data_IF_376742569568
#
_entry.id   IF_376742569568
#
_cell.length_a   1.000
_cell.length_b   1.000
_cell.length_c   1.000
_cell.angle_alpha   90.00
_cell.angle_beta   90.00
_cell.angle_gamma   90.00
#
_symmetry.space_group_name_H-M   'P 1'
#
loop_
_entity.id
_entity.type
_entity.pdbx_description
1 polymer ?
#
# COMPACT_ATOMS: atom_id res chain seq x y z
N UNK A 1 7.80 -9.97 -7.98
CA UNK A 1 6.75 -8.68 -7.92
C UNK A 1 6.53 -8.41 -6.45
N UNK A 2 5.64 -8.83 -6.05
CA UNK A 2 4.78 -9.14 -4.82
C UNK A 2 5.50 -9.70 -3.63
N UNK A 3 6.30 -10.16 -4.00
CA UNK A 3 7.17 -10.64 -2.52
C UNK A 3 7.91 -10.02 -1.81
N UNK A 4 9.03 -9.47 -2.86
CA UNK A 4 9.59 -8.15 -2.31
C UNK A 4 9.35 -6.83 -1.42
N UNK A 5 8.49 -6.84 -2.17
CA UNK A 5 7.50 -5.49 -2.16
C UNK A 5 7.04 -5.80 -0.63
N UNK A 6 6.08 -7.07 -0.70
CA UNK A 6 5.69 -7.20 0.65
C UNK A 6 6.67 -7.30 2.17
N UNK A 7 7.55 -7.74 1.66
CA UNK A 7 8.68 -7.89 3.00
C UNK A 7 9.36 -6.37 3.45
N UNK A 8 9.55 -5.23 2.21
CA UNK A 8 9.91 -3.89 2.07
C UNK A 8 8.61 -2.60 3.19
N UNK A 9 7.46 -3.60 2.38
CA UNK A 9 6.46 -2.84 2.89
C UNK A 9 6.50 -3.16 4.57
N UNK A 10 6.69 -4.29 5.39
CA UNK A 10 6.44 -4.72 7.11
C UNK A 10 7.52 -4.01 7.71
N UNK A 11 8.45 -3.47 6.81
CA UNK A 11 9.52 -2.84 7.29
C UNK A 11 9.26 -1.22 7.13
N UNK A 12 8.43 -0.62 6.55
CA UNK A 12 7.77 0.25 6.67
C UNK A 12 8.40 1.31 5.29
N UNK A 13 9.06 0.42 4.18
CA UNK A 13 9.66 1.05 3.09
C UNK A 13 8.90 0.96 1.60
N UNK A 14 8.39 1.89 1.28
CA UNK A 14 7.47 2.26 0.67
C UNK A 14 7.75 2.22 -1.30
N UNK A 15 9.07 2.10 -1.15
CA UNK A 15 10.09 2.16 -2.39
C UNK A 15 9.27 0.76 -3.32
N UNK A 16 9.60 -0.40 -2.28
CA UNK A 16 8.58 -1.30 -3.51
C UNK A 16 7.04 -1.21 -3.86
N UNK A 17 6.67 -0.40 -3.21
CA UNK A 17 4.93 -0.19 -3.82
C UNK A 17 5.43 1.14 -4.79
N UNK A 18 5.23 1.73 -5.13
CA UNK A 18 5.43 3.08 -6.25
C UNK A 18 6.02 2.18 -7.41
N UNK A 19 6.32 0.98 -7.92
CA UNK A 19 5.86 0.42 -9.11
C UNK A 19 4.46 0.21 -9.37
N UNK A 20 4.00 -0.71 -8.19
CA UNK A 20 2.96 -1.05 -7.85
C UNK A 20 1.22 0.16 -8.53
N UNK A 21 1.57 0.91 -7.88
CA UNK A 21 0.77 2.34 -7.63
C UNK A 21 0.90 2.81 -9.20
N UNK A 22 1.90 3.32 -9.71
CA UNK A 22 2.35 3.69 -11.47
C UNK A 22 2.03 2.82 -12.39
N UNK A 23 1.39 1.84 -12.40
CA UNK A 23 1.05 1.38 -12.95
C UNK A 23 -0.76 0.89 -13.54
N UNK A 24 -1.05 1.68 -12.28
CA UNK A 24 -2.41 1.83 -12.90
C UNK A 24 -3.62 2.68 -11.05
N UNK A 25 -2.95 3.84 -11.25
CA UNK A 25 -3.47 4.63 -10.64
C UNK A 25 -4.07 5.21 -10.15
N UNK A 26 -5.22 5.33 -10.86
CA UNK A 26 -6.65 5.74 -11.08
C UNK A 26 -7.32 4.52 -10.16
N UNK A 27 -6.94 3.32 -10.30
CA UNK A 27 -7.79 2.55 -9.70
C UNK A 27 -7.35 1.58 -8.07
N UNK A 28 -5.52 1.87 -7.85
CA UNK A 28 -4.99 1.62 -6.80
C UNK A 28 -4.94 2.31 -5.61
N UNK A 29 -5.02 3.83 -6.27
CA UNK A 29 -5.04 5.12 -5.26
C UNK A 29 -6.34 4.70 -4.19
N UNK A 30 -7.60 4.85 -4.98
CA UNK A 30 -9.06 4.92 -3.97
C UNK A 30 -9.19 3.54 -3.24
N UNK A 31 -8.56 2.51 -3.78
CA UNK A 31 -8.72 1.45 -3.36
C UNK A 31 -7.52 1.47 -1.59
N UNK A 32 -6.34 2.13 -1.77
CA UNK A 32 -5.85 2.24 -0.56
C UNK A 32 -5.88 3.31 0.55
N UNK A 33 -6.97 4.13 -0.58
CA UNK A 33 -7.30 5.22 0.69
C UNK A 33 -8.43 4.92 1.71
N UNK A 34 -9.28 3.96 1.18
CA UNK A 34 -10.53 3.29 1.74
C UNK A 34 -10.04 2.20 2.93
N UNK A 35 -9.04 1.58 2.13
CA UNK A 35 -8.10 0.18 2.85
C UNK A 35 -7.40 0.97 4.38
N UNK A 36 -6.93 1.86 4.33
CA UNK A 36 -6.10 2.51 5.39
C UNK A 36 -6.75 3.52 5.96
N UNK A 37 -7.73 4.07 5.50
CA UNK A 37 -8.89 5.03 6.30
C UNK A 37 -9.51 3.60 7.37
N UNK A 38 -10.06 2.92 6.58
CA UNK A 38 -11.00 1.87 7.66
C UNK A 38 -9.92 1.13 8.90
N UNK A 39 -8.44 0.97 8.01
CA UNK A 39 -7.70 0.24 9.68
C UNK A 39 -7.67 1.54 10.59
N UNK A 40 -7.24 2.54 9.90
CA UNK A 40 -6.59 3.77 11.04
C UNK A 40 -8.41 4.25 11.71
N UNK A 41 -9.38 3.95 11.19
CA UNK A 41 -10.36 4.38 12.13
C UNK A 41 -11.10 3.40 12.82
N UNK A 42 -10.42 1.90 12.57
CA UNK A 42 -10.93 0.71 13.31
C UNK A 42 -9.47 0.66 14.42
N UNK A 43 -8.25 1.13 14.23
CA UNK A 43 -7.27 1.54 15.14
C UNK A 43 -7.68 2.64 16.12
N UNK A 44 -8.18 3.70 15.91
CA UNK A 44 -8.75 4.86 16.70
C UNK A 44 -10.13 4.38 17.94
N UNK A 45 -10.85 3.65 17.57
CA UNK A 45 -11.96 2.98 17.96
C UNK A 45 -11.23 2.17 19.14
N UNK A 46 -10.38 1.16 18.24
CA UNK A 46 -9.38 0.15 19.50
C UNK A 46 -8.79 1.00 20.84
N UNK A 47 -8.32 2.19 20.49
CA UNK A 47 -7.40 3.17 21.27
C UNK A 47 -6.48 2.51 21.38
N UNK A 48 -5.72 2.70 20.16
CA UNK A 48 -4.12 1.99 19.57
C UNK A 48 -3.29 3.59 19.22
N UNK A 49 -2.50 3.78 20.10
CA UNK A 49 -1.55 4.63 20.42
C UNK A 49 -0.02 4.34 20.58
N UNK A 50 0.39 4.66 18.96
CA UNK A 50 2.36 4.98 18.78
C UNK A 50 2.46 6.13 19.47
N UNK A 51 4.01 5.95 20.04
CA UNK A 51 4.42 7.03 20.36
C UNK A 51 5.67 7.08 18.70
N UNK A 52 5.83 6.89 18.31
CA UNK A 52 6.79 6.59 17.02
C UNK A 52 6.10 7.08 15.84
N UNK A 53 6.42 8.13 15.19
CA UNK A 53 5.96 8.06 13.83
C UNK A 53 6.63 7.49 12.83
N UNK A 54 6.38 5.72 13.10
CA UNK A 54 7.10 5.14 11.77
C UNK A 54 5.94 4.13 11.55
N UNK A 55 6.25 3.68 9.72
CA UNK A 55 5.10 2.55 9.32
C UNK A 55 5.63 1.39 9.63
N UNK A 56 4.45 0.28 9.34
CA UNK A 56 4.95 -1.27 9.16
C UNK A 56 4.79 -2.17 10.43
N UNK A 57 5.30 -3.08 10.06
CA UNK A 57 5.52 -4.12 11.60
C UNK A 57 6.45 -3.72 12.76
N UNK A 58 7.37 -2.63 12.48
CA UNK A 58 8.32 -2.27 12.91
C UNK A 58 7.76 -1.09 14.30
N UNK A 59 6.69 -0.65 13.63
CA UNK A 59 5.62 0.43 14.77
C UNK A 59 5.29 -0.53 16.14
N UNK A 60 5.53 -1.71 16.49
CA UNK A 60 4.42 -2.36 17.45
C UNK A 60 5.65 -2.00 18.81
N UNK A 61 6.70 -2.06 18.54
CA UNK A 61 7.63 -2.09 19.29
C UNK A 61 7.38 -0.61 20.01
N UNK A 62 6.83 0.67 19.37
CA UNK A 62 6.80 1.86 19.63
C UNK A 62 5.09 2.08 20.05
N UNK A 63 3.93 0.85 20.13
CA UNK A 63 2.59 1.13 20.75
C UNK A 63 2.60 0.84 22.09
N UNK A 64 2.11 1.82 22.54
CA UNK A 64 2.25 2.21 24.16
C UNK A 64 0.57 1.55 24.41
N UNK A 65 -0.11 1.37 23.80
CA UNK A 65 -1.67 1.11 24.03
C UNK A 65 -2.30 0.02 23.12
N UNK A 66 -2.46 -1.48 23.57
CA UNK A 66 -3.07 -2.06 22.45
C UNK A 66 -2.36 -2.84 21.22
N UNK A 67 -1.01 -3.08 21.36
CA UNK A 67 -0.06 -3.70 20.44
C UNK A 67 -1.10 -4.79 19.16
N UNK A 68 -1.61 -5.81 20.34
CA UNK A 68 -2.27 -6.83 19.21
C UNK A 68 -3.03 -6.16 18.18
N UNK A 69 -4.12 -4.74 18.83
CA UNK A 69 -5.21 -4.61 17.81
C UNK A 69 -4.44 -3.93 16.80
N UNK A 70 -3.49 -3.06 16.74
CA UNK A 70 -2.41 -2.57 16.37
C UNK A 70 -2.53 -3.43 14.57
N UNK A 71 -1.60 -4.54 15.35
CA UNK A 71 -1.61 -5.81 13.85
C UNK A 71 -2.95 -6.00 13.14
N UNK A 72 -3.98 -6.29 14.06
CA UNK A 72 -5.25 -6.68 13.80
C UNK A 72 -5.99 -5.94 12.75
N UNK A 73 -6.16 -4.63 13.41
CA UNK A 73 -6.54 -3.54 12.54
C UNK A 73 -5.95 -3.04 11.38
N UNK A 74 -4.69 -3.16 11.20
CA UNK A 74 -3.90 -3.45 10.12
C UNK A 74 -3.87 -4.56 9.03
N UNK A 75 -4.00 -5.46 9.65
CA UNK A 75 -4.38 -6.82 8.67
C UNK A 75 -6.18 -6.89 8.00
N UNK A 76 -6.82 -6.07 8.75
CA UNK A 76 -8.02 -5.74 8.43
C UNK A 76 -7.57 -4.38 7.43
N UNK A 77 -7.69 -3.39 7.45
CA UNK A 77 -7.16 -2.95 6.24
C UNK A 77 -6.68 -3.13 4.96
N UNK A 78 -5.54 -3.95 5.27
CA UNK A 78 -4.93 -4.92 4.24
C UNK A 78 -6.07 -5.68 3.57
N UNK A 79 -6.82 -6.24 4.04
CA UNK A 79 -8.20 -7.26 3.54
C UNK A 79 -8.98 -6.13 2.91
N UNK A 80 -9.38 -5.35 3.43
CA UNK A 80 -10.06 -4.32 2.58
C UNK A 80 -9.81 -3.57 1.44
N UNK A 81 -8.50 -3.24 1.23
CA UNK A 81 -7.57 -2.96 0.30
C UNK A 81 -8.07 -4.53 -1.02
N UNK A 82 -7.50 -5.24 -0.72
CA UNK A 82 -7.42 -6.38 -1.88
C UNK A 82 -8.68 -6.36 -1.80
N UNK A 83 -10.13 -6.39 -0.94
CA UNK A 83 -11.01 -6.20 -1.66
C UNK A 83 -11.81 -4.92 -2.75
N UNK A 84 -11.13 -4.19 -2.03
CA UNK A 84 -11.40 -2.87 -2.71
C UNK A 84 -10.97 -3.40 -4.16
N UNK A 85 -9.55 -3.35 -4.31
CA UNK A 85 -8.89 -4.02 -5.69
C UNK A 85 -9.18 -4.58 -6.61
N UNK A 86 -9.88 -5.89 -5.55
CA UNK A 86 -10.28 -7.23 -6.59
C UNK A 86 -11.75 -6.76 -7.07
N UNK A 87 -12.93 -6.20 -6.40
CA UNK A 87 -13.71 -5.19 -7.38
C UNK A 87 -13.95 -4.22 -7.92
N UNK A 88 -12.60 -3.56 -8.06
CA UNK A 88 -12.66 -1.81 -9.11
C UNK A 88 -11.63 -2.99 -10.35
N UNK A 89 -11.32 -4.21 -9.82
CA UNK A 89 -10.61 -5.18 -11.50
C UNK A 89 -11.20 -6.61 -11.01
N UNK A 90 -12.14 -6.53 -11.67
CA UNK A 90 -12.47 -7.79 -12.09
C UNK A 90 -11.92 -8.97 -13.08
N UNK A 91 -11.23 -8.31 -13.83
CA UNK A 91 -10.43 -9.04 -14.53
C UNK A 91 -9.34 -9.41 -14.83
N UNK A 92 -8.97 -10.16 -14.12
CA UNK A 92 -7.59 -11.73 -14.23
C UNK A 92 -7.71 -13.18 -14.82
N UNK A 93 -7.65 -12.54 -16.12
CA UNK A 93 -7.56 -13.63 -17.17
C UNK A 93 -6.56 -13.06 -18.43
N UNK A 94 -4.95 -12.54 -17.82
CA UNK A 94 -3.91 -12.29 -18.42
C UNK A 94 -2.80 -11.70 -17.69
N UNK A 95 -1.61 -12.66 -17.22
CA UNK A 95 -0.69 -12.26 -16.24
C UNK A 95 0.20 -11.14 -16.72
N UNK A 96 0.61 -10.28 -15.87
CA UNK A 96 1.37 -9.19 -15.96
C UNK A 96 1.56 -8.33 -17.20
N UNK A 97 0.85 -7.52 -17.41
CA UNK A 97 0.84 -6.20 -18.70
C UNK A 97 1.69 -5.22 -18.03
N UNK A 98 3.28 -5.52 -18.39
CA UNK A 98 4.09 -4.63 -18.51
C UNK A 98 3.67 -3.27 -19.48
N UNK A 99 3.16 -2.11 -18.91
CA UNK A 99 2.97 -0.66 -19.50
C UNK A 99 2.88 0.49 -18.82
N UNK A 100 3.26 1.36 -18.58
CA UNK A 100 3.95 2.26 -19.63
C UNK A 100 5.34 3.47 -18.36
N UNK A 101 6.28 2.87 -18.73
CA UNK A 101 7.64 4.09 -18.60
C UNK A 101 8.69 4.39 -19.50
N UNK A 102 8.42 4.36 -20.46
CA UNK A 102 8.96 4.59 -21.70
C UNK A 102 8.96 5.12 -22.81
N UNK A 103 8.15 6.29 -22.95
CA UNK A 103 7.62 7.39 -23.22
C UNK A 103 7.71 9.12 -23.15
N UNK A 104 8.41 9.04 -22.11
CA UNK A 104 8.70 10.65 -21.61
C UNK A 104 10.28 11.39 -21.95
N UNK A 105 11.24 10.78 -21.74
CA UNK A 105 12.45 11.30 -21.59
C UNK A 105 13.37 10.93 -22.85
N UNK A 106 12.82 10.51 -23.80
CA UNK A 106 13.52 10.28 -25.08
C UNK A 106 13.53 11.72 -26.25
N UNK A 107 12.36 12.55 -25.81
CA UNK A 107 11.90 13.92 -26.94
C UNK A 107 12.57 14.90 -26.90
N UNK A 108 13.82 15.26 -25.93
CA UNK A 108 14.51 16.04 -25.62
C UNK A 108 15.79 16.42 -25.82
N UNK A 109 16.17 15.35 -26.20
CA UNK A 109 17.66 15.04 -26.94
C UNK A 109 18.40 15.13 -28.20
N UNK A 110 17.09 15.39 -29.09
CA UNK A 110 17.52 15.82 -30.28
C UNK A 110 16.64 16.72 -31.32
N UNK A 111 17.03 18.61 -29.89
CA UNK A 111 16.95 19.56 -30.86
C UNK A 111 17.99 20.58 -29.89
N UNK A 112 19.29 20.13 -30.10
CA UNK A 112 20.56 20.94 -30.75
C UNK A 112 21.37 20.18 -31.24
#
# INVERSE_FOLDING_TARGET
>A
MGTSAAFMGLIGITEGAIPFAVKNLKTVLPSIIIGSAVGAGLAMIHGVESMVPHGGLIAIAGVNKAPLWYVIDMAIGVVVTALCLHILRPNISEPAKKESAKKTITTDMNKV
#
